data_IF_983517926911
#
_entry.id   IF_983517926911
#
_cell.length_a   1.000
_cell.length_b   1.000
_cell.length_c   1.000
_cell.angle_alpha   90.00
_cell.angle_beta   90.00
_cell.angle_gamma   90.00
#
_symmetry.space_group_name_H-M   'P 1'
#
loop_
_entity.id
_entity.type
_entity.pdbx_description
1 polymer ?
#
# COMPACT_ATOMS: atom_id res chain seq x y z
N UNK A 1 13.46 61.78 41.06
CA UNK A 1 14.20 60.50 40.79
C UNK A 1 13.21 59.13 41.69
N UNK A 2 11.99 59.65 40.88
CA UNK A 2 10.52 58.41 40.93
C UNK A 2 10.12 57.68 39.81
N UNK A 3 10.22 58.26 38.67
CA UNK A 3 9.89 57.88 37.30
C UNK A 3 10.36 56.58 36.71
N UNK A 4 12.19 56.60 37.01
CA UNK A 4 13.24 55.49 36.98
C UNK A 4 12.80 54.32 37.46
N UNK A 5 12.40 53.97 38.81
CA UNK A 5 12.31 53.24 39.51
C UNK A 5 11.01 52.04 38.90
N UNK A 6 9.91 52.82 38.42
CA UNK A 6 8.76 52.08 37.63
C UNK A 6 8.92 51.44 36.38
N UNK A 7 10.01 52.28 35.74
CA UNK A 7 10.30 51.71 34.14
C UNK A 7 11.45 50.21 34.45
N UNK A 8 12.28 50.37 35.44
CA UNK A 8 12.98 49.06 35.72
C UNK A 8 12.32 47.78 36.05
N UNK A 9 10.80 48.43 37.01
CA UNK A 9 10.61 46.87 37.41
C UNK A 9 9.29 46.97 35.99
N UNK A 10 8.94 47.51 35.03
CA UNK A 10 7.93 46.69 34.03
C UNK A 10 8.84 45.70 33.33
N UNK A 11 10.34 46.20 33.35
CA UNK A 11 11.47 45.76 31.83
C UNK A 11 11.36 44.38 32.74
N UNK A 12 12.00 44.00 34.47
CA UNK A 12 12.00 42.74 35.31
C UNK A 12 10.64 41.51 34.55
N UNK A 13 9.35 42.59 35.24
CA UNK A 13 8.27 41.80 34.77
C UNK A 13 7.75 40.95 33.56
N UNK A 14 8.61 42.20 32.63
CA UNK A 14 8.48 41.73 30.68
C UNK A 14 9.47 40.85 30.78
N UNK A 15 10.43 40.19 31.15
CA UNK A 15 11.33 39.37 31.31
C UNK A 15 11.14 37.94 31.86
N UNK A 16 10.42 38.11 32.61
CA UNK A 16 9.68 37.05 33.78
C UNK A 16 8.71 36.09 32.98
N UNK A 17 8.01 36.77 32.30
CA UNK A 17 6.75 36.50 31.20
C UNK A 17 7.03 35.97 29.73
N UNK A 18 8.81 35.75 29.54
CA UNK A 18 9.71 35.33 28.53
C UNK A 18 10.32 33.94 29.03
N UNK A 19 10.13 33.33 30.05
CA UNK A 19 10.84 32.30 31.10
C UNK A 19 9.89 31.00 31.04
N UNK A 20 8.32 31.15 31.29
CA UNK A 20 7.75 29.62 31.29
C UNK A 20 8.49 28.82 29.97
N UNK A 21 8.88 27.74 30.54
CA UNK A 21 8.81 26.91 29.41
C UNK A 21 7.45 26.50 28.94
N UNK A 22 7.38 26.29 27.61
CA UNK A 22 6.31 25.90 26.81
C UNK A 22 6.61 24.64 26.97
N UNK A 23 6.18 23.83 28.04
CA UNK A 23 6.29 22.55 27.48
C UNK A 23 5.72 22.39 25.94
N UNK A 24 6.86 21.84 25.39
CA UNK A 24 6.56 20.80 24.02
C UNK A 24 6.26 19.73 24.63
N UNK A 25 4.98 20.07 24.45
CA UNK A 25 4.09 18.19 24.55
C UNK A 25 5.22 17.65 23.84
N UNK A 26 5.75 16.38 24.01
CA UNK A 26 6.36 15.39 22.65
C UNK A 26 6.00 14.97 21.94
N UNK A 27 4.99 15.68 21.30
CA UNK A 27 4.23 15.38 19.90
C UNK A 27 4.94 14.40 18.63
N UNK A 28 4.28 13.30 19.23
CA UNK A 28 5.22 12.14 17.71
C UNK A 28 5.13 13.02 16.54
N UNK A 29 6.03 12.96 15.55
CA UNK A 29 6.24 13.72 14.39
C UNK A 29 5.26 12.61 13.34
N UNK A 30 4.32 13.46 13.38
CA UNK A 30 3.51 12.94 12.11
C UNK A 30 4.09 13.94 10.14
N UNK A 31 4.37 13.03 9.64
CA UNK A 31 4.68 13.61 8.91
C UNK A 31 3.18 13.32 7.27
N UNK A 32 3.30 14.17 6.31
CA UNK A 32 1.61 13.64 5.67
C UNK A 32 2.20 13.40 4.24
N UNK A 33 1.72 12.36 3.40
CA UNK A 33 1.91 12.14 2.16
C UNK A 33 0.70 12.29 1.49
N UNK A 34 0.70 13.55 0.77
CA UNK A 34 -0.65 13.53 0.27
C UNK A 34 -1.69 14.10 1.85
N UNK A 35 -2.46 13.01 1.35
CA UNK A 35 -3.96 12.79 2.41
C UNK A 35 -3.70 11.94 3.67
N UNK A 36 -2.71 11.40 3.48
CA UNK A 36 -2.25 9.97 4.41
C UNK A 36 -1.72 10.76 5.52
N UNK A 37 -1.44 10.17 6.97
CA UNK A 37 -0.63 10.57 8.02
C UNK A 37 0.16 9.25 7.84
N UNK A 38 1.30 9.73 8.11
CA UNK A 38 2.55 8.78 8.25
C UNK A 38 3.12 8.91 10.09
N UNK A 39 2.72 7.81 10.63
CA UNK A 39 3.70 7.63 11.66
C UNK A 39 4.44 7.04 12.07
N UNK A 40 4.70 6.90 13.42
CA UNK A 40 5.34 5.52 13.75
C UNK A 40 4.69 3.97 13.51
N UNK A 41 5.01 3.22 12.55
CA UNK A 41 6.33 2.48 12.87
C UNK A 41 7.06 3.00 11.32
N UNK A 42 6.25 4.02 10.47
CA UNK A 42 6.05 3.94 9.04
C UNK A 42 7.03 5.51 9.01
N UNK A 43 7.03 6.13 10.14
CA UNK A 43 7.74 7.36 10.16
C UNK A 43 9.58 7.28 10.36
N UNK A 44 10.72 7.93 8.96
CA UNK A 44 11.80 7.89 8.72
C UNK A 44 12.42 8.83 10.59
N UNK A 45 12.65 8.37 10.96
CA UNK A 45 13.25 9.35 12.32
C UNK A 45 14.96 9.20 11.82
N UNK A 46 15.57 10.67 12.04
CA UNK A 46 17.37 11.03 11.77
C UNK A 46 17.83 10.25 13.23
N UNK A 47 16.85 9.48 14.03
CA UNK A 47 17.85 8.85 14.76
C UNK A 47 18.14 7.59 14.59
N UNK A 48 19.45 6.93 15.18
CA UNK A 48 20.46 6.00 15.00
C UNK A 48 19.45 4.26 14.93
N UNK A 49 17.78 4.91 15.33
CA UNK A 49 16.65 3.35 15.83
C UNK A 49 15.87 3.71 14.80
N UNK A 50 15.69 3.96 13.64
CA UNK A 50 14.63 4.12 12.10
C UNK A 50 14.16 2.72 12.27
N UNK A 51 12.62 2.60 12.80
CA UNK A 51 12.10 1.57 12.71
C UNK A 51 11.90 0.72 11.13
N UNK A 52 12.44 -0.43 11.03
CA UNK A 52 12.66 -1.47 10.06
C UNK A 52 11.74 -1.12 8.87
N UNK A 53 10.30 -1.16 9.54
CA UNK A 53 9.31 -0.39 8.76
C UNK A 53 9.00 0.60 7.89
N UNK A 54 9.27 2.01 8.21
CA UNK A 54 10.04 3.49 7.82
C UNK A 54 11.06 2.70 6.44
N UNK A 55 10.95 1.60 5.87
CA UNK A 55 11.59 1.04 4.78
C UNK A 55 10.89 0.67 3.84
N UNK A 56 9.73 0.12 3.86
CA UNK A 56 8.73 -0.47 3.44
C UNK A 56 7.28 0.94 2.45
N UNK A 57 7.66 2.16 3.03
CA UNK A 57 6.99 2.88 2.24
C UNK A 57 7.75 4.18 1.84
N UNK A 58 7.46 4.30 0.77
CA UNK A 58 7.33 5.43 -0.09
C UNK A 58 6.55 6.53 -0.45
N UNK A 59 6.99 7.46 0.04
CA UNK A 59 6.52 9.38 -0.58
C UNK A 59 6.50 8.99 -2.22
N UNK A 60 5.81 9.15 -2.73
CA UNK A 60 6.25 10.03 -4.60
C UNK A 60 4.85 10.61 -4.72
N UNK A 61 4.90 11.31 -5.73
CA UNK A 61 4.00 12.35 -6.37
C UNK A 61 2.92 12.35 -5.31
N UNK A 62 3.23 12.83 -3.97
CA UNK A 62 2.02 12.99 -3.25
C UNK A 62 1.21 11.60 -2.56
N UNK A 63 1.49 10.45 -3.56
CA UNK A 63 0.80 9.32 -2.98
C UNK A 63 1.56 8.15 -2.37
N UNK A 64 0.84 7.59 -1.27
CA UNK A 64 2.11 6.48 -0.49
C UNK A 64 1.91 5.02 -1.20
N UNK A 65 3.06 4.89 -1.40
CA UNK A 65 3.87 3.32 -1.84
C UNK A 65 4.12 2.47 -0.76
N UNK A 66 3.30 1.50 -0.65
CA UNK A 66 4.32 0.13 -0.32
C UNK A 66 5.01 -0.52 -0.99
N UNK A 67 6.56 -0.57 -0.82
CA UNK A 67 7.74 -1.09 -1.40
C UNK A 67 7.86 -2.33 -1.13
N UNK A 68 7.82 -3.17 -1.67
CA UNK A 68 8.17 -4.61 -2.42
C UNK A 68 8.96 -5.02 -3.12
N UNK A 69 9.38 -6.65 -3.28
CA UNK A 69 10.66 -7.25 -4.64
C UNK A 69 9.77 -6.98 -5.96
N UNK A 70 8.25 -7.24 -5.53
CA UNK A 70 7.52 -6.90 -6.94
C UNK A 70 7.14 -5.58 -7.72
N UNK A 71 7.75 -4.27 -6.82
CA UNK A 71 7.23 -2.88 -7.25
C UNK A 71 6.63 -2.46 -6.22
N UNK A 72 6.20 -1.37 -6.81
CA UNK A 72 5.69 -0.11 -5.80
C UNK A 72 3.96 -0.62 -5.83
N UNK A 73 3.69 -0.80 -4.54
CA UNK A 73 1.75 -0.47 -4.47
C UNK A 73 1.31 0.33 -3.87
N UNK A 74 0.37 1.05 -4.58
CA UNK A 74 -0.03 2.48 -3.90
C UNK A 74 -1.30 2.09 -2.80
N UNK A 75 -0.70 2.91 -1.55
CA UNK A 75 -1.50 2.65 0.08
C UNK A 75 -2.74 3.34 0.05
N UNK A 76 -4.19 3.09 0.28
CA UNK A 76 -4.71 3.80 0.12
C UNK A 76 -5.05 4.60 1.48
N UNK A 77 -5.25 3.66 2.45
CA UNK A 77 -5.06 4.08 3.86
C UNK A 77 -3.95 3.15 4.94
N UNK A 78 -3.80 3.78 6.18
CA UNK A 78 -3.16 3.20 7.30
C UNK A 78 -3.97 3.87 8.78
N UNK A 79 -4.70 2.04 9.39
CA UNK A 79 -5.13 2.37 10.55
C UNK A 79 -3.90 2.17 11.41
N UNK A 80 -4.04 3.17 12.47
CA UNK A 80 -2.66 3.01 13.69
C UNK A 80 -3.38 2.39 14.75
N UNK A 81 -4.74 2.20 15.09
CA UNK A 81 -5.00 2.01 15.82
C UNK A 81 -5.37 -0.01 15.92
N UNK A 82 -5.96 -0.22 14.58
CA UNK A 82 -5.85 -1.80 14.39
C UNK A 82 -4.87 -2.03 13.61
N UNK A 83 -3.44 -1.10 13.53
CA UNK A 83 -2.20 -1.34 12.86
C UNK A 83 -2.63 -2.23 11.53
N UNK A 84 -3.66 -1.91 10.75
CA UNK A 84 -3.90 -2.51 8.97
C UNK A 84 -3.66 -1.34 8.24
N UNK A 85 -2.75 -1.63 7.14
CA UNK A 85 -2.35 -0.78 6.25
C UNK A 85 -3.25 -1.85 4.71
N UNK A 86 -4.03 -1.00 3.80
CA UNK A 86 -4.66 -0.82 3.04
C UNK A 86 -4.10 -0.78 1.78
N UNK A 87 -3.73 -1.56 0.59
CA UNK A 87 -3.04 -1.51 -0.75
C UNK A 87 -4.53 -1.55 -1.63
N UNK A 88 -4.43 0.17 -2.14
CA UNK A 88 -5.54 0.03 -3.02
C UNK A 88 -5.61 -1.10 -4.65
N UNK A 89 -6.32 -0.97 -4.81
CA UNK A 89 -6.92 -1.91 -6.15
C UNK A 89 -7.92 -1.09 -7.18
N UNK A 90 -7.68 -1.46 -7.90
CA UNK A 90 -9.03 -1.59 -8.99
C UNK A 90 -10.38 -2.46 -8.67
N UNK A 91 -11.09 -1.73 -8.88
CA UNK A 91 -12.09 -2.88 -8.98
C UNK A 91 -12.64 -4.29 -10.46
N UNK A 92 -12.12 -4.36 -11.36
CA UNK A 92 -11.39 -4.83 -12.09
C UNK A 92 -10.28 -5.03 -12.61
N UNK A 93 -9.39 -5.66 -12.59
CA UNK A 93 -7.94 -6.19 -12.95
C UNK A 93 -7.98 -7.41 -13.94
N UNK A 94 -6.80 -7.05 -14.80
CA UNK A 94 -6.69 -8.43 -15.88
C UNK A 94 -5.78 -9.32 -15.23
N UNK A 95 -6.13 -10.96 -14.86
CA UNK A 95 -5.66 -11.67 -14.38
C UNK A 95 -4.56 -12.09 -14.84
N UNK A 96 -3.64 -11.66 -15.58
CA UNK A 96 -2.49 -11.56 -16.60
C UNK A 96 -1.57 -10.59 -15.65
N UNK A 97 -2.19 -9.68 -14.92
CA UNK A 97 -1.26 -8.73 -13.81
C UNK A 97 -1.59 -9.30 -12.05
N UNK A 98 -2.01 -10.15 -11.92
CA UNK A 98 -2.35 -10.94 -11.10
C UNK A 98 -1.10 -11.08 -10.01
N UNK A 99 -1.19 -10.04 -8.80
CA UNK A 99 -0.18 -10.95 -7.50
C UNK A 99 -1.05 -10.90 -6.83
N UNK A 100 -0.54 -11.78 -5.93
CA UNK A 100 -1.15 -12.77 -4.79
C UNK A 100 -1.07 -11.72 -3.66
N UNK A 101 -2.22 -11.77 -2.97
CA UNK A 101 -2.14 -11.21 -1.31
C UNK A 101 -1.32 -11.67 -0.40
N UNK A 102 -1.15 -12.96 -0.23
CA UNK A 102 -0.17 -13.59 0.75
C UNK A 102 1.55 -13.23 0.20
N UNK A 103 1.44 -13.17 -1.08
CA UNK A 103 2.75 -12.86 -1.71
C UNK A 103 3.11 -11.32 -0.81
N UNK A 104 2.53 -10.32 -0.77
CA UNK A 104 2.06 -8.81 -0.49
C UNK A 104 2.58 -8.76 1.45
N UNK A 105 2.00 -9.58 1.72
CA UNK A 105 2.12 -9.90 3.25
C UNK A 105 2.63 -10.75 3.69
N UNK A 106 3.82 -11.35 2.97
CA UNK A 106 4.50 -12.41 3.10
C UNK A 106 5.23 -12.16 4.29
N UNK A 107 5.51 -12.89 5.23
CA UNK A 107 6.05 -12.44 6.59
C UNK A 107 5.48 -11.71 7.62
N UNK A 108 4.33 -10.74 7.77
CA UNK A 108 3.76 -10.03 8.39
C UNK A 108 3.05 -10.92 9.00
N UNK A 109 2.17 -10.90 9.69
CA UNK A 109 0.90 -11.57 10.91
C UNK A 109 -0.14 -11.74 9.61
N UNK A 110 -1.01 -12.78 9.78
CA UNK A 110 -2.74 -12.44 9.44
C UNK A 110 -3.29 -10.78 9.65
N UNK A 111 -4.21 -10.73 8.77
CA UNK A 111 -5.05 -9.62 9.53
C UNK A 111 -5.97 -10.29 10.26
N UNK A 112 -6.78 -9.40 11.00
CA UNK A 112 -7.81 -9.99 12.13
C UNK A 112 -8.91 -10.78 11.02
N UNK A 113 -9.02 -9.89 9.54
CA UNK A 113 -10.25 -10.83 9.13
C UNK A 113 -9.59 -10.93 7.63
N UNK A 114 -9.09 -12.24 7.06
CA UNK A 114 -8.51 -12.78 5.66
C UNK A 114 -8.92 -11.81 4.82
N UNK A 115 -7.85 -12.02 3.94
CA UNK A 115 -8.28 -10.84 2.22
C UNK A 115 -8.84 -12.27 1.59
N UNK A 116 -9.96 -11.52 0.65
CA UNK A 116 -10.50 -12.55 -0.27
C UNK A 116 -10.61 -11.79 -1.84
N UNK A 117 -11.03 -12.97 -2.67
CA UNK A 117 -10.86 -12.35 -3.89
C UNK A 117 -11.91 -12.91 -4.85
N UNK A 118 -12.56 -11.72 -5.41
CA UNK A 118 -13.27 -12.02 -6.80
C UNK A 118 -13.14 -12.31 -8.17
N UNK A 119 -13.52 -13.47 -8.38
CA UNK A 119 -12.45 -13.93 -9.95
C UNK A 119 -13.73 -13.49 -10.76
N UNK A 120 -13.54 -13.28 -11.88
CA UNK A 120 -14.51 -12.72 -13.00
C UNK A 120 -13.97 -13.54 -14.64
N UNK A 121 -15.42 -13.86 -15.31
CA UNK A 121 -15.14 -14.46 -17.04
C UNK A 121 -14.51 -15.76 -16.56
N UNK A 122 -14.48 -16.93 -15.25
CA UNK A 122 -13.71 -18.11 -15.33
C UNK A 122 -14.87 -19.30 -16.68
N UNK A 123 -13.81 -19.79 -17.51
CA UNK A 123 -14.44 -20.70 -17.94
C UNK A 123 -14.28 -22.20 -17.23
N UNK A 124 -15.34 -22.16 -16.59
CA UNK A 124 -15.64 -23.23 -15.51
C UNK A 124 -15.41 -24.95 -16.60
N UNK A 125 -14.08 -25.39 -16.49
CA UNK A 125 -14.02 -26.66 -16.51
C UNK A 125 -13.94 -28.01 -16.05
N UNK A 126 -14.85 -29.06 -15.34
CA UNK A 126 -15.26 -29.57 -14.10
C UNK A 126 -14.24 -29.98 -13.55
N UNK A 127 -12.62 -29.93 -13.58
CA UNK A 127 -11.57 -30.01 -12.79
C UNK A 127 -11.20 -30.22 -11.42
N UNK A 128 -11.91 -29.67 -10.71
CA UNK A 128 -11.86 -29.10 -9.40
C UNK A 128 -12.64 -29.47 -7.83
N UNK A 129 -12.66 -30.99 -8.23
CA UNK A 129 -13.26 -31.74 -6.85
C UNK A 129 -11.90 -32.00 -6.09
N UNK A 130 -11.11 -32.03 -6.48
CA UNK A 130 -9.80 -33.02 -5.02
C UNK A 130 -9.25 -31.76 -4.53
N UNK A 131 -9.28 -30.45 -4.92
CA UNK A 131 -8.58 -29.63 -3.99
C UNK A 131 -9.18 -28.62 -3.28
N UNK A 132 -10.94 -27.92 -3.17
CA UNK A 132 -11.32 -27.31 -3.58
C UNK A 132 -12.79 -27.81 -2.13
N UNK A 133 -12.48 -28.62 -1.81
CA UNK A 133 -13.16 -28.95 -0.05
C UNK A 133 -13.59 -28.01 0.94
N UNK A 134 -12.23 -27.02 0.90
CA UNK A 134 -11.89 -26.62 2.06
C UNK A 134 -12.50 -24.72 1.45
N UNK A 135 -12.60 -24.63 0.27
CA UNK A 135 -13.57 -23.49 0.04
C UNK A 135 -14.74 -22.83 -0.26
N UNK A 136 -15.58 -22.68 0.77
CA UNK A 136 -16.99 -22.28 0.84
C UNK A 136 -17.36 -21.29 -0.37
N UNK A 137 -17.17 -21.72 -1.11
CA UNK A 137 -18.10 -20.86 -2.44
C UNK A 137 -19.20 -20.49 -2.22
N UNK A 138 -19.50 -19.49 -2.08
CA UNK A 138 -21.10 -18.50 -2.57
C UNK A 138 -20.73 -18.14 -3.81
N UNK A 139 -21.55 -18.75 -5.05
CA UNK A 139 -22.19 -18.36 -6.25
C UNK A 139 -22.83 -16.90 -6.17
N UNK A 140 -22.60 -15.81 -6.18
CA UNK A 140 -23.56 -14.93 -6.63
C UNK A 140 -24.15 -14.12 -8.10
N UNK A 141 -24.70 -14.44 -8.45
CA UNK A 141 -25.73 -14.23 -10.01
C UNK A 141 -25.91 -12.56 -9.99
N UNK A 142 -24.71 -12.15 -10.13
CA UNK A 142 -25.03 -10.70 -11.06
C UNK A 142 -24.15 -10.59 -12.36
N UNK A 143 -22.98 -10.97 -11.76
CA UNK A 143 -22.07 -11.63 -13.00
C UNK A 143 -21.52 -12.76 -12.62
N UNK A 144 -20.97 -13.98 -13.71
CA UNK A 144 -20.59 -14.86 -12.66
C UNK A 144 -19.11 -14.89 -12.19
N UNK A 145 -19.42 -14.56 -11.24
CA UNK A 145 -18.22 -14.36 -10.28
C UNK A 145 -17.87 -15.69 -8.86
N UNK A 146 -16.98 -16.14 -8.92
CA UNK A 146 -16.34 -17.03 -8.32
C UNK A 146 -15.36 -16.42 -7.24
N UNK A 147 -15.82 -16.42 -5.89
CA UNK A 147 -15.53 -15.38 -4.63
C UNK A 147 -14.79 -16.79 -3.99
N UNK A 148 -13.66 -16.12 -3.66
CA UNK A 148 -12.57 -16.85 -2.21
C UNK A 148 -12.49 -16.17 -1.30
N UNK A 149 -13.61 -16.56 -0.40
CA UNK A 149 -13.42 -16.20 0.98
C UNK A 149 -12.20 -15.75 1.69
N UNK A 150 -10.84 -16.33 1.40
CA UNK A 150 -9.48 -16.49 2.20
C UNK A 150 -8.80 -16.83 1.65
N UNK A 151 -8.13 -15.72 0.81
CA UNK A 151 -6.93 -16.15 0.18
C UNK A 151 -5.03 -16.68 0.77
N UNK A 152 -5.90 -16.69 2.22
CA UNK A 152 -4.98 -17.45 3.33
C UNK A 152 -5.00 -19.25 2.74
N UNK A 153 -6.13 -19.61 2.03
CA UNK A 153 -6.13 -21.26 2.34
C UNK A 153 -5.66 -21.65 0.60
N UNK A 154 -5.41 -20.64 0.28
CA UNK A 154 -5.01 -20.79 -1.61
C UNK A 154 -3.60 -21.18 -0.78
N UNK A 155 -3.45 -21.74 -2.46
CA UNK A 155 -1.88 -22.41 -2.75
C UNK A 155 -0.92 -21.08 -2.99
N UNK A 156 -0.08 -21.00 -2.47
CA UNK A 156 0.68 -19.93 -2.60
C UNK A 156 1.26 -19.35 -4.34
N UNK A 157 1.25 -20.58 -5.12
CA UNK A 157 1.03 -20.59 -6.24
C UNK A 157 0.43 -20.51 -6.97
N UNK A 158 -0.97 -20.02 -6.47
CA UNK A 158 -2.55 -20.03 -7.18
C UNK A 158 -2.42 -18.61 -8.32
N UNK A 159 -2.82 -18.66 -9.51
CA UNK A 159 -3.36 -17.75 -10.41
C UNK A 159 -4.32 -17.90 -10.96
N UNK A 160 -5.33 -16.52 -10.83
CA UNK A 160 -6.32 -16.69 -11.70
C UNK A 160 -6.38 -17.15 -12.91
N UNK A 161 -5.68 -17.52 -13.75
CA UNK A 161 -5.10 -18.03 -15.14
C UNK A 161 -5.73 -19.55 -14.96
N UNK A 162 -5.54 -20.28 -13.72
CA UNK A 162 -5.40 -21.60 -13.35
C UNK A 162 -7.16 -22.18 -13.17
N UNK A 163 -7.51 -20.94 -13.58
CA UNK A 163 -9.32 -21.05 -13.36
C UNK A 163 -9.67 -21.13 -14.92
N UNK A 164 -8.76 -20.55 -15.85
CA UNK A 164 -9.46 -19.71 -16.97
C UNK A 164 -10.08 -18.42 -16.31
N UNK A 165 -10.25 -18.18 -15.63
CA UNK A 165 -10.77 -16.30 -15.08
C UNK A 165 -9.98 -15.38 -15.72
N UNK A 166 -10.33 -14.35 -16.91
CA UNK A 166 -9.66 -13.17 -17.43
C UNK A 166 -9.61 -11.96 -16.58
N UNK A 167 -10.13 -11.78 -15.34
CA UNK A 167 -10.09 -11.10 -14.61
C UNK A 167 -10.53 -10.93 -13.19
N UNK A 168 -10.22 -10.42 -12.17
CA UNK A 168 -10.11 -10.57 -10.71
C UNK A 168 -10.39 -9.20 -9.81
N UNK A 169 -10.57 -9.09 -8.83
CA UNK A 169 -10.80 -7.96 -7.81
C UNK A 169 -9.98 -8.63 -6.21
N UNK A 170 -9.08 -7.73 -5.60
CA UNK A 170 -8.78 -7.95 -4.43
C UNK A 170 -9.78 -7.15 -3.26
N UNK A 171 -10.13 -7.76 -3.02
CA UNK A 171 -11.14 -7.22 -1.97
C UNK A 171 -11.12 -8.15 -0.21
N UNK A 172 -11.30 -7.03 1.04
CA UNK A 172 -11.17 -7.10 2.32
C UNK A 172 -12.55 -7.54 2.95
N UNK A 173 -12.72 -7.81 3.75
CA UNK A 173 -14.28 -7.39 4.82
C UNK A 173 -14.25 -6.55 5.58
N UNK A 174 -14.98 -5.61 5.78
CA UNK A 174 -14.81 -4.23 6.46
C UNK A 174 -15.28 -4.61 8.09
N UNK A 175 -16.22 -5.46 8.54
CA UNK A 175 -16.79 -5.73 9.56
C UNK A 175 -16.85 -7.56 9.38
N UNK A 176 -16.72 -8.09 10.97
CA UNK A 176 -16.76 -9.71 10.99
C UNK A 176 -18.24 -9.85 11.43
N UNK A 177 -19.19 -8.63 11.97
CA UNK A 177 -20.42 -8.73 12.76
C UNK A 177 -21.62 -8.18 11.81
N UNK A 178 -21.54 -8.56 10.59
CA UNK A 178 -22.57 -8.21 9.70
C UNK A 178 -22.84 -9.55 8.56
N UNK A 179 -24.14 -9.39 8.71
CA UNK A 179 -24.20 -10.79 7.32
C UNK A 179 -23.37 -10.72 6.11
N UNK A 180 -23.99 -11.64 5.84
CA UNK A 180 -22.91 -12.02 4.57
C UNK A 180 -23.13 -11.87 3.08
N UNK A 181 -23.77 -10.37 3.11
CA UNK A 181 -24.19 -9.46 2.04
C UNK A 181 -22.86 -9.05 1.75
N UNK A 182 -23.19 -9.01 0.46
CA UNK A 182 -21.59 -7.75 -0.51
C UNK A 182 -21.20 -6.32 -0.22
N UNK A 183 -22.43 -6.06 0.75
CA UNK A 183 -21.99 -4.47 1.33
C UNK A 183 -20.83 -4.42 2.47
N UNK A 184 -20.53 -5.37 3.00
CA UNK A 184 -19.34 -6.18 4.09
C UNK A 184 -18.27 -5.65 3.07
N UNK A 185 -18.19 -5.81 1.90
CA UNK A 185 -16.40 -6.25 1.11
C UNK A 185 -16.01 -4.72 0.48
N UNK A 186 -15.31 -4.08 0.77
CA UNK A 186 -14.28 -3.24 0.01
C UNK A 186 -12.96 -3.78 -1.02
N UNK A 187 -12.43 -2.89 -1.95
CA UNK A 187 -11.46 -3.27 -2.72
C UNK A 187 -10.06 -2.91 -1.91
N UNK A 188 -9.03 -3.85 -2.12
CA UNK A 188 -7.82 -3.58 -1.14
C UNK A 188 -7.09 -5.36 -0.75
N UNK A 189 -6.37 -4.65 -0.75
CA UNK A 189 -5.32 -5.70 0.25
C UNK A 189 -5.11 -5.18 1.63
N UNK A 190 -5.57 -5.58 2.86
CA UNK A 190 -5.17 -5.21 4.29
C UNK A 190 -4.13 -6.02 4.39
N UNK A 191 -2.70 -5.30 5.17
CA UNK A 191 -1.81 -5.72 5.48
C UNK A 191 -1.41 -5.92 7.48
N UNK A 192 -1.30 -6.22 8.20
CA UNK A 192 -1.29 -6.19 9.66
C UNK A 192 0.06 -6.38 9.58
N UNK A 193 0.68 -5.02 10.19
CA UNK A 193 1.95 -4.70 10.74
C UNK A 193 2.25 -4.79 12.65
N UNK A 194 1.07 -5.30 13.04
CA UNK A 194 0.97 -5.62 14.13
C UNK A 194 1.85 -6.39 14.55
N UNK A 195 3.98 -6.14 14.41
CA UNK A 195 4.54 -7.33 14.57
C UNK A 195 4.64 -7.60 16.57
N UNK A 196 4.99 -8.62 17.12
CA UNK A 196 4.94 -8.35 18.29
C UNK A 196 6.16 -8.22 19.02
N UNK A 197 6.54 -7.39 19.91
CA UNK A 197 7.91 -6.84 20.46
C UNK A 197 8.60 -8.73 21.07
N UNK A 198 8.16 -9.29 21.19
CA UNK A 198 9.14 -10.64 21.38
C UNK A 198 9.30 -11.64 20.64
N UNK A 199 9.28 -11.39 19.09
CA UNK A 199 9.74 -11.90 17.90
C UNK A 199 11.18 -11.51 17.94
N UNK A 200 12.32 -12.39 17.58
CA UNK A 200 13.76 -12.68 17.04
C UNK A 200 13.90 -11.33 15.81
N UNK A 201 14.79 -11.19 15.50
CA UNK A 201 14.90 -9.95 14.58
C UNK A 201 13.83 -10.75 13.50
N UNK A 202 13.10 -9.73 12.61
CA UNK A 202 12.55 -10.00 11.72
C UNK A 202 13.08 -10.68 10.69
N UNK A 203 14.11 -10.33 9.98
CA UNK A 203 15.58 -10.71 9.23
C UNK A 203 15.85 -11.96 9.86
N UNK A 204 16.54 -12.40 11.06
CA UNK A 204 17.16 -13.68 11.09
C UNK A 204 16.49 -14.65 10.28
N UNK A 205 15.06 -14.99 10.01
CA UNK A 205 14.64 -15.68 8.70
C UNK A 205 15.43 -15.45 7.59
N UNK A 206 15.53 -14.44 7.05
CA UNK A 206 16.43 -14.13 6.07
C UNK A 206 17.90 -14.26 5.77
N UNK A 207 17.97 -14.28 6.86
CA UNK A 207 19.74 -15.14 7.08
C UNK A 207 20.31 -16.38 6.90
N UNK A 208 18.81 -17.23 7.48
CA UNK A 208 19.22 -18.59 7.67
C UNK A 208 19.63 -19.10 6.12
N UNK A 209 20.14 -20.42 5.68
CA UNK A 209 20.53 -20.95 4.57
C UNK A 209 19.10 -21.56 4.60
N UNK A 210 18.73 -21.64 2.96
CA UNK A 210 17.25 -21.65 2.50
C UNK A 210 16.08 -21.17 3.45
N UNK A 211 16.68 -19.81 4.33
CA UNK A 211 15.53 -19.35 4.58
C UNK A 211 14.66 -18.43 3.70
N UNK A 212 13.29 -18.26 3.53
CA UNK A 212 12.16 -17.39 3.13
C UNK A 212 12.32 -16.16 3.47
N UNK A 213 12.91 -15.44 2.92
CA UNK A 213 12.55 -13.62 3.39
C UNK A 213 10.97 -13.02 2.18
N UNK A 214 10.50 -13.99 1.80
CA UNK A 214 9.09 -13.29 1.52
C UNK A 214 9.65 -12.09 0.44
N UNK A 215 8.28 -12.06 -0.28
CA UNK A 215 8.08 -10.25 -1.00
C UNK A 215 8.68 -9.20 -0.49
N UNK A 216 8.01 -8.81 0.72
CA UNK A 216 7.56 -8.19 1.94
C UNK A 216 9.20 -7.44 2.76
N UNK A 217 9.62 -8.86 3.42
CA UNK A 217 10.29 -8.82 4.34
C UNK A 217 11.48 -8.48 3.92
N UNK A 218 12.00 -9.08 2.35
CA UNK A 218 13.05 -8.88 1.48
C UNK A 218 13.39 -7.27 1.25
N UNK A 219 12.47 -6.78 0.93
CA UNK A 219 12.60 -5.12 1.27
C UNK A 219 13.08 -4.19 2.61
N UNK A 220 12.60 -5.25 3.47
CA UNK A 220 12.83 -4.82 4.83
C UNK A 220 14.24 -5.33 5.42
N UNK A 221 14.22 -6.06 5.73
CA UNK A 221 16.10 -6.61 5.58
C UNK A 221 16.67 -6.38 4.71
N UNK A 222 16.48 -6.35 3.09
CA UNK A 222 17.39 -5.92 2.48
C UNK A 222 16.82 -4.65 1.19
N UNK A 223 16.70 -3.56 1.92
CA UNK A 223 16.26 -2.50 1.19
C UNK A 223 16.68 -1.73 0.06
N UNK A 224 18.59 -2.20 -0.38
CA UNK A 224 19.10 -1.86 -1.09
C UNK A 224 18.60 -2.53 -2.83
N UNK A 225 18.46 -4.22 -2.09
CA UNK A 225 18.09 -4.89 -3.37
C UNK A 225 16.75 -5.17 -3.85
N UNK A 226 16.14 -4.08 -3.25
CA UNK A 226 14.45 -3.55 -3.72
C UNK A 226 14.55 -2.34 -4.90
N UNK A 227 14.28 -2.47 -5.66
CA UNK A 227 14.13 -1.60 -7.24
C UNK A 227 12.89 -0.49 -6.76
N UNK A 228 13.03 0.56 -6.53
CA UNK A 228 11.61 1.70 -6.95
C UNK A 228 11.07 1.42 -8.47
N UNK A 229 10.29 0.36 -7.90
CA UNK A 229 9.63 0.21 -9.60
C UNK A 229 8.21 0.41 -9.62
N UNK A 230 7.77 1.48 -10.08
CA UNK A 230 6.17 1.45 -10.10
C UNK A 230 5.49 0.38 -10.87
N UNK A 231 4.58 -0.16 -10.34
CA UNK A 231 3.95 -1.29 -10.92
C UNK A 231 3.09 -0.63 -12.09
N UNK A 232 3.09 0.38 -12.89
CA UNK A 232 2.21 0.92 -13.41
C UNK A 232 1.84 0.06 -15.15
N UNK A 233 1.05 -0.50 -14.91
CA UNK A 233 0.79 -1.28 -15.96
C UNK A 233 -0.56 -0.38 -16.42
N UNK A 234 -0.68 1.19 -16.91
CA UNK A 234 -0.79 1.85 -17.70
C UNK A 234 -0.44 1.38 -19.26
N UNK A 235 -1.04 1.11 -20.24
CA UNK A 235 -1.02 1.09 -21.67
C UNK A 235 0.22 1.71 -21.84
N UNK A 236 1.49 1.34 -22.41
CA UNK A 236 2.71 2.17 -22.87
C UNK A 236 2.28 2.34 -24.11
N UNK A 237 1.17 3.54 -24.54
CA UNK A 237 1.76 4.35 -26.10
C UNK A 237 2.92 4.46 -26.13
N UNK A 238 3.86 4.37 -26.80
CA UNK A 238 4.92 4.53 -26.61
C UNK A 238 5.03 6.47 -27.27
N UNK A 239 5.50 7.20 -26.42
CA UNK A 239 5.80 8.66 -26.74
C UNK A 239 6.08 9.34 -28.13
N UNK A 240 6.88 8.27 -28.40
CA UNK A 240 7.47 8.37 -30.21
C UNK A 240 6.15 8.73 -31.09
N UNK A 241 5.35 8.24 -30.79
CA UNK A 241 4.25 8.62 -32.22
C UNK A 241 3.32 10.36 -32.23
N UNK A 242 4.01 10.77 -30.79
CA UNK A 242 2.91 11.81 -30.79
C UNK A 242 3.99 13.66 -31.23
N UNK A 243 5.49 12.79 -31.19
CA UNK A 243 6.22 14.12 -31.42
C UNK A 243 6.15 14.59 -32.91
N UNK A 244 5.92 13.37 -33.84
CA UNK A 244 6.08 13.31 -35.26
C UNK A 244 4.83 14.01 -35.78
N UNK A 245 3.25 13.60 -35.51
CA UNK A 245 2.44 14.42 -35.51
C UNK A 245 2.50 15.63 -35.31
N UNK A 246 2.78 16.05 -34.24
CA UNK A 246 3.19 17.23 -33.84
C UNK A 246 4.47 18.57 -34.79
N UNK A 247 4.94 17.87 -35.50
CA UNK A 247 5.98 18.61 -36.39
C UNK A 247 5.47 18.40 -37.27
N UNK A 248 4.66 17.47 -37.85
CA UNK A 248 4.00 17.64 -39.17
C UNK A 248 3.56 18.86 -39.26
N UNK A 249 2.19 18.62 -37.91
CA UNK A 249 1.04 20.05 -38.20
C UNK A 249 1.75 21.42 -38.56
N UNK A 250 3.03 21.43 -37.73
CA UNK A 250 3.17 22.56 -37.38
C UNK A 250 4.48 23.12 -38.85
N UNK A 251 4.55 21.72 -39.65
CA UNK A 251 5.61 22.53 -40.87
C UNK A 251 4.05 22.76 -41.90
N UNK A 252 3.19 22.14 -41.99
CA UNK A 252 2.03 22.00 -42.35
C UNK A 252 1.22 23.58 -42.69
N UNK A 253 1.19 24.47 -41.33
CA UNK A 253 1.19 25.64 -41.35
C UNK A 253 1.78 26.47 -41.96
N UNK A 254 3.37 26.40 -42.02
CA UNK A 254 4.26 27.10 -42.21
C UNK A 254 4.66 27.31 -43.83
N UNK A 255 4.29 26.15 -44.23
CA UNK A 255 3.47 26.26 -46.07
C UNK A 255 2.40 26.86 -46.17
N UNK A 256 1.33 26.71 -45.52
CA UNK A 256 0.25 27.50 -46.05
C UNK A 256 0.31 28.94 -46.22
N UNK A 257 1.00 29.28 -44.56
CA UNK A 257 1.40 30.74 -44.22
C UNK A 257 2.21 31.41 -45.08
N UNK A 258 3.12 30.78 -45.80
CA UNK A 258 3.93 31.14 -46.58
C UNK A 258 4.09 31.73 -48.01
N UNK A 259 2.57 31.09 -48.52
CA UNK A 259 1.93 31.12 -50.17
C UNK A 259 0.87 31.95 -50.34
N UNK A 260 0.46 32.77 -49.31
CA UNK A 260 -0.37 33.95 -49.44
C UNK A 260 -0.07 34.97 -49.53
#
# INVERSE_FOLDING_TARGET
MQAWKKVHLLHLVLLTLNFFPKSLAKQNPTSFCGKITIQKPFFPQNSTESSLLSHMVVCKSQKLYFRTSLGLFQISSIDYTTKLLTISHSSCSSSSNYVSPALLSAGFPSPPNPNSLALFDCSSKNHMQSSLESLRTKIYKSYSCLFVNDTEKLDKGFHPNDLNCSRYSRVYRRNSSVDDSLEGYELGTRISFDIPNHVPNICDECNKPHGNCGIGLKCICHPKDCKDKVISKSVTVDPFGNILFSLLSSIVVIVLFKGS
#
